data_IF_634360414809
#
_entry.id   IF_634360414809
#
_cell.length_a   1.000
_cell.length_b   1.000
_cell.length_c   1.000
_cell.angle_alpha   90.00
_cell.angle_beta   90.00
_cell.angle_gamma   90.00
#
_symmetry.space_group_name_H-M   'P 1'
#
loop_
_entity.id
_entity.type
_entity.pdbx_description
1 polymer ?
#
# COMPACT_ATOMS: atom_id res chain seq x y z
N UNK A 1 9.69 5.52 11.71
CA UNK A 1 10.13 7.17 11.30
C UNK A 1 8.91 7.04 9.71
N UNK A 2 8.04 7.59 9.71
CA UNK A 2 7.22 7.93 8.55
C UNK A 2 7.15 9.47 8.89
N UNK A 3 7.86 9.74 8.18
CA UNK A 3 8.07 11.84 8.15
C UNK A 3 6.56 12.00 7.70
N UNK A 4 6.14 12.69 8.62
CA UNK A 4 4.50 13.51 8.50
C UNK A 4 4.94 14.53 6.82
N UNK A 5 4.75 14.19 6.13
CA UNK A 5 4.03 15.49 5.30
C UNK A 5 3.36 16.10 6.02
N UNK A 6 3.55 17.67 5.45
CA UNK A 6 3.11 18.26 6.79
C UNK A 6 1.26 18.02 6.33
N UNK A 7 1.02 18.46 7.31
CA UNK A 7 -0.83 18.93 7.48
C UNK A 7 -1.42 19.70 6.82
N UNK A 8 -0.67 21.03 6.20
CA UNK A 8 -0.26 21.83 5.34
C UNK A 8 -0.87 22.11 3.76
N UNK A 9 -0.13 20.71 3.63
CA UNK A 9 -1.14 20.53 2.11
C UNK A 9 -2.27 20.19 1.86
N UNK A 10 -2.77 19.45 2.80
CA UNK A 10 -4.34 18.85 2.72
C UNK A 10 -5.09 19.71 3.02
N UNK A 11 -4.93 21.35 3.70
CA UNK A 11 -5.82 22.06 4.14
C UNK A 11 -6.26 22.90 2.87
N UNK A 12 -5.86 22.84 1.84
CA UNK A 12 -6.03 23.84 1.07
C UNK A 12 -7.19 22.87 -0.33
N UNK A 13 -7.22 21.29 0.19
CA UNK A 13 -7.92 20.35 -0.88
C UNK A 13 -9.17 20.27 -0.53
N UNK A 14 -10.10 21.25 -1.54
CA UNK A 14 -11.17 20.81 -1.46
C UNK A 14 -12.09 19.89 -2.38
N UNK A 15 -11.00 19.39 -3.31
CA UNK A 15 -11.48 18.22 -4.43
C UNK A 15 -10.49 17.94 -5.23
N UNK A 16 -10.62 16.26 -5.23
CA UNK A 16 -9.36 15.47 -6.38
C UNK A 16 -10.32 15.19 -7.63
N UNK A 17 -9.37 15.65 -8.60
CA UNK A 17 -9.79 15.92 -9.77
C UNK A 17 -9.58 13.99 -10.44
N UNK A 18 -10.28 13.79 -11.24
CA UNK A 18 -10.79 12.18 -11.29
C UNK A 18 -10.64 12.29 -13.37
N UNK A 19 -9.57 11.95 -13.66
CA UNK A 19 -9.71 11.95 -14.95
C UNK A 19 -9.16 10.13 -15.57
N UNK A 20 -9.78 10.04 -17.17
CA UNK A 20 -8.92 8.94 -17.52
C UNK A 20 -8.53 9.35 -18.97
N UNK A 21 -7.72 8.17 -19.30
CA UNK A 21 -7.04 8.95 -20.43
C UNK A 21 -5.71 9.42 -20.87
N UNK A 22 -5.09 9.60 -19.69
CA UNK A 22 -4.38 11.14 -19.57
C UNK A 22 -2.70 11.10 -20.18
N UNK A 23 -2.46 11.60 -21.22
CA UNK A 23 -1.06 11.67 -21.75
C UNK A 23 -0.19 12.36 -20.48
N UNK A 24 1.28 12.04 -20.47
CA UNK A 24 2.22 11.94 -19.43
C UNK A 24 2.46 13.45 -19.23
N UNK A 25 2.35 13.91 -20.44
CA UNK A 25 3.15 15.55 -20.77
C UNK A 25 1.73 16.28 -19.67
N UNK A 26 0.44 15.68 -20.15
CA UNK A 26 -0.59 17.21 -19.02
C UNK A 26 -0.56 16.09 -17.71
N UNK A 27 -0.03 15.33 -17.48
CA UNK A 27 0.30 14.62 -16.08
C UNK A 27 1.23 15.52 -15.46
N UNK A 28 2.46 15.74 -16.10
CA UNK A 28 3.46 15.84 -15.82
C UNK A 28 3.35 17.43 -15.24
N UNK A 29 2.70 18.52 -16.44
CA UNK A 29 2.68 19.56 -16.28
C UNK A 29 1.87 20.45 -15.17
N UNK A 30 0.37 19.57 -15.58
CA UNK A 30 -0.80 20.10 -14.51
C UNK A 30 -0.97 19.72 -13.28
N UNK A 31 -0.31 18.46 -13.03
CA UNK A 31 -0.23 17.61 -11.63
C UNK A 31 0.93 17.51 -10.96
N UNK A 32 2.04 17.10 -11.70
CA UNK A 32 3.03 15.95 -10.84
C UNK A 32 4.08 17.52 -10.56
N UNK A 33 4.41 18.85 -11.34
CA UNK A 33 5.10 19.73 -10.84
C UNK A 33 4.35 20.44 -10.03
N UNK A 34 3.03 20.30 -9.96
CA UNK A 34 2.69 21.12 -8.89
C UNK A 34 2.60 20.36 -7.49
N UNK A 35 2.56 19.55 -6.89
CA UNK A 35 2.48 18.45 -6.48
C UNK A 35 0.77 18.56 -6.03
N UNK A 36 -0.13 18.47 -7.01
CA UNK A 36 -1.83 18.42 -7.32
C UNK A 36 -1.98 16.73 -7.09
N UNK A 37 -2.94 16.51 -6.15
CA UNK A 37 -3.09 15.15 -6.37
C UNK A 37 -4.63 14.89 -6.99
N UNK A 38 -4.40 13.45 -8.12
CA UNK A 38 -5.34 13.13 -8.78
C UNK A 38 -5.68 11.75 -8.72
N UNK A 39 -6.48 11.26 -8.98
CA UNK A 39 -7.03 10.09 -9.58
C UNK A 39 -6.89 10.06 -10.86
N UNK A 40 -6.07 9.14 -11.38
CA UNK A 40 -6.31 8.22 -12.65
C UNK A 40 -7.64 7.01 -12.73
N UNK A 41 -8.35 6.87 -13.55
CA UNK A 41 -9.73 6.42 -13.22
C UNK A 41 -9.07 4.66 -13.82
N UNK A 42 -8.79 5.16 -14.95
CA UNK A 42 -8.28 3.32 -15.95
C UNK A 42 -6.91 3.14 -15.71
N UNK A 43 -6.09 3.70 -14.88
CA UNK A 43 -4.79 3.36 -14.41
C UNK A 43 -4.54 1.85 -14.68
N UNK A 44 -5.39 0.96 -14.07
CA UNK A 44 -5.30 -0.02 -13.68
C UNK A 44 -6.16 -1.13 -15.12
N UNK A 45 -6.43 -0.87 -16.28
CA UNK A 45 -7.26 -1.76 -17.17
C UNK A 45 -6.61 -2.18 -17.91
N UNK A 46 -5.23 -2.21 -18.20
CA UNK A 46 -4.20 -2.73 -18.89
C UNK A 46 -3.66 -4.33 -17.87
N UNK A 47 -4.41 -4.10 -16.59
CA UNK A 47 -3.30 -5.44 -15.56
C UNK A 47 -4.62 -6.50 -15.81
N UNK A 48 -4.02 -7.60 -16.31
CA UNK A 48 -4.04 -8.85 -16.19
C UNK A 48 -5.38 -9.02 -15.15
N UNK A 49 -4.95 -9.08 -14.01
CA UNK A 49 -5.31 -8.85 -12.47
C UNK A 49 -6.82 -8.61 -12.73
N UNK A 50 -7.45 -7.16 -13.18
CA UNK A 50 -8.43 -6.27 -13.22
C UNK A 50 -9.17 -7.12 -14.39
N UNK A 51 -9.00 -8.28 -15.56
CA UNK A 51 -9.67 -9.02 -16.17
C UNK A 51 -10.18 -10.40 -15.81
N UNK A 52 -9.85 -10.33 -14.77
CA UNK A 52 -10.40 -11.72 -13.97
C UNK A 52 -11.02 -12.07 -12.89
N UNK A 53 -11.85 -12.82 -13.02
CA UNK A 53 -12.81 -12.60 -11.69
C UNK A 53 -12.63 -13.26 -10.59
N UNK A 54 -11.39 -14.03 -10.77
CA UNK A 54 -10.72 -15.10 -9.72
C UNK A 54 -9.40 -14.84 -9.06
N UNK A 55 -8.89 -13.05 -8.92
CA UNK A 55 -8.37 -12.04 -8.21
C UNK A 55 -8.91 -11.79 -6.97
N UNK A 56 -8.54 -12.63 -5.75
CA UNK A 56 -8.82 -12.46 -4.70
C UNK A 56 -7.76 -12.91 -3.29
N UNK A 57 -7.81 -12.86 -1.84
CA UNK A 57 -6.59 -13.01 -1.29
C UNK A 57 -5.76 -14.03 -1.07
N UNK A 58 -6.75 -15.24 -1.84
CA UNK A 58 -6.25 -16.53 -1.72
C UNK A 58 -4.94 -16.66 -3.04
N UNK A 59 -4.92 -15.60 -3.92
CA UNK A 59 -3.97 -15.77 -4.94
C UNK A 59 -2.62 -15.12 -4.57
N UNK A 60 -2.65 -14.24 -3.30
CA UNK A 60 -1.55 -13.50 -2.91
C UNK A 60 -0.85 -14.62 -1.68
N UNK A 61 -2.27 -15.07 -0.78
CA UNK A 61 -1.67 -16.30 0.10
C UNK A 61 -0.95 -17.19 -0.54
N UNK A 62 -1.62 -18.02 -1.25
CA UNK A 62 -0.97 -19.06 -2.58
C UNK A 62 0.28 -19.00 -2.65
N UNK A 63 0.53 -17.73 -3.25
CA UNK A 63 1.84 -17.27 -3.92
C UNK A 63 2.89 -17.05 -2.69
N UNK A 64 2.73 -16.38 -1.84
CA UNK A 64 3.67 -16.41 -0.44
C UNK A 64 3.87 -17.58 0.47
N UNK A 65 2.53 -18.52 0.47
CA UNK A 65 2.61 -20.15 0.83
C UNK A 65 3.44 -20.90 -0.12
N UNK A 66 3.46 -20.61 -1.12
CA UNK A 66 3.77 -21.95 -1.99
C UNK A 66 5.18 -21.90 -2.45
N UNK A 67 5.29 -20.85 -2.99
CA UNK A 67 6.98 -20.30 -3.63
C UNK A 67 7.86 -20.24 -2.16
N UNK A 68 9.04 -21.40 -2.29
CA UNK A 68 10.10 -21.85 -1.58
C UNK A 68 11.01 -20.76 -1.03
N UNK A 69 10.91 -19.53 -2.19
CA UNK A 69 11.94 -18.15 -2.29
C UNK A 69 11.10 -17.05 -1.09
N UNK A 70 9.71 -17.48 -1.05
CA UNK A 70 9.24 -16.39 -0.33
C UNK A 70 8.26 -16.63 0.96
N UNK A 71 8.43 -18.10 1.28
CA UNK A 71 8.07 -18.62 2.23
C UNK A 71 8.97 -18.21 3.72
N UNK A 72 10.59 -17.96 3.31
CA UNK A 72 11.17 -17.27 4.21
C UNK A 72 11.64 -15.74 4.30
N UNK A 73 10.77 -15.25 3.44
CA UNK A 73 10.61 -13.69 3.39
C UNK A 73 9.98 -13.16 4.47
N UNK A 74 10.87 -11.77 5.27
CA UNK A 74 10.49 -11.35 6.00
C UNK A 74 10.31 -9.74 5.90
N UNK A 75 8.71 -9.30 5.82
CA UNK A 75 8.75 -7.71 4.89
C UNK A 75 9.49 -6.89 6.52
N UNK A 76 9.96 -5.76 5.72
CA UNK A 76 10.35 -5.12 6.49
C UNK A 76 9.61 -4.65 7.65
N UNK A 77 7.98 -4.42 7.93
CA UNK A 77 7.21 -3.52 8.15
C UNK A 77 5.79 -4.59 8.04
N UNK A 78 5.23 -4.79 9.29
CA UNK A 78 4.14 -5.78 8.95
C UNK A 78 3.29 -5.08 9.82
N UNK A 79 1.70 -4.85 9.63
CA UNK A 79 1.20 -3.87 10.28
C UNK A 79 -0.34 -4.78 10.30
N UNK A 80 -0.75 -5.41 11.47
CA UNK A 80 -1.98 -5.99 11.38
C UNK A 80 -2.66 -5.72 13.17
N UNK A 81 -4.19 -5.75 12.33
CA UNK A 81 -4.83 -6.09 14.02
C UNK A 81 -4.99 -7.16 14.67
N UNK A 82 -4.05 -8.46 14.37
CA UNK A 82 -3.86 -9.36 14.48
C UNK A 82 -2.88 -9.62 15.61
N UNK A 83 -3.00 -10.53 16.61
CA UNK A 83 -1.19 -10.06 17.43
C UNK A 83 -1.06 -11.55 16.78
N UNK A 84 0.06 -11.49 15.52
CA UNK A 84 1.00 -12.48 15.61
C UNK A 84 2.04 -12.73 16.71
N UNK A 85 2.27 -13.90 16.80
CA UNK A 85 3.09 -13.97 17.97
C UNK A 85 4.66 -13.92 17.80
N UNK A 86 4.81 -13.32 16.32
CA UNK A 86 6.20 -12.64 15.83
C UNK A 86 5.59 -11.81 14.74
N UNK A 87 6.88 -11.21 13.90
CA UNK A 87 6.66 -10.17 12.89
C UNK A 87 6.74 -11.48 11.59
N UNK A 88 6.09 -12.58 11.52
CA UNK A 88 6.39 -13.80 10.92
C UNK A 88 4.71 -13.61 9.66
N UNK A 89 5.09 -13.03 8.66
CA UNK A 89 3.92 -12.65 7.64
C UNK A 89 3.51 -14.45 7.06
N UNK A 90 4.54 -15.42 6.95
CA UNK A 90 4.31 -16.71 7.17
C UNK A 90 2.70 -16.72 7.71
N UNK A 91 3.29 -16.76 9.14
CA UNK A 91 2.23 -17.39 10.02
C UNK A 91 0.99 -16.61 10.05
N UNK A 92 1.05 -15.44 9.72
CA UNK A 92 -0.29 -14.50 9.27
C UNK A 92 -1.02 -14.97 8.24
N UNK A 93 -0.35 -14.84 6.97
CA UNK A 93 -1.00 -15.57 5.91
C UNK A 93 -2.09 -17.00 6.19
N UNK A 94 -1.44 -18.27 7.02
CA UNK A 94 -1.71 -19.71 7.35
C UNK A 94 -2.91 -19.24 8.21
N UNK A 95 -2.75 -18.24 8.87
CA UNK A 95 -3.76 -17.69 10.15
C UNK A 95 -5.12 -17.38 9.45
N UNK A 96 -4.61 -16.37 8.77
CA UNK A 96 -5.69 -15.70 7.44
C UNK A 96 -6.72 -16.55 6.59
N UNK A 97 -6.23 -17.86 6.11
CA UNK A 97 -6.56 -19.20 5.63
C UNK A 97 -6.95 -19.91 6.49
N UNK A 98 -7.13 -19.75 7.28
CA UNK A 98 -8.57 -20.16 7.96
C UNK A 98 -9.87 -19.30 7.90
N UNK A 99 -11.08 -20.78 7.96
CA UNK A 99 -12.03 -19.49 7.62
C UNK A 99 -13.21 -19.22 9.04
N UNK A 100 -12.26 -19.65 10.06
CA UNK A 100 -12.54 -19.15 11.50
C UNK A 100 -12.49 -17.51 11.57
N UNK A 101 -11.58 -17.13 10.97
CA UNK A 101 -10.71 -15.75 10.56
C UNK A 101 -11.21 -14.75 9.45
N UNK A 102 -12.82 -14.21 9.95
CA UNK A 102 -13.22 -13.09 8.85
C UNK A 102 -12.88 -11.86 8.70
N UNK A 103 -12.21 -11.41 10.60
CA UNK A 103 -12.31 -9.69 10.58
C UNK A 103 -10.79 -9.70 10.71
N UNK A 104 -9.86 -9.05 9.31
CA UNK A 104 -8.68 -8.91 9.91
C UNK A 104 -8.34 -8.09 8.67
N UNK A 105 -6.95 -6.67 9.12
CA UNK A 105 -6.38 -5.98 7.71
C UNK A 105 -5.24 -6.59 8.04
N UNK A 106 -4.13 -6.69 6.86
CA UNK A 106 -2.74 -6.42 7.10
C UNK A 106 -1.96 -5.74 6.05
N UNK A 107 -1.49 -4.80 6.56
CA UNK A 107 -0.25 -3.95 5.46
C UNK A 107 0.87 -4.53 5.78
N UNK A 108 1.85 -5.11 4.73
CA UNK A 108 2.88 -4.70 4.99
C UNK A 108 3.80 -3.71 3.91
N UNK A 109 5.34 -4.11 3.92
CA UNK A 109 6.73 -3.43 3.33
C UNK A 109 7.07 -4.67 2.70
N UNK A 110 6.87 -4.54 1.68
CA UNK A 110 7.76 -5.63 0.32
C UNK A 110 9.12 -5.05 -0.14
N UNK A 111 9.53 -3.97 0.12
CA UNK A 111 10.49 -3.26 -0.02
C UNK A 111 12.12 -3.03 0.68
N UNK A 112 13.09 -3.03 -0.17
CA UNK A 112 14.47 -3.26 0.91
C UNK A 112 14.92 -4.14 1.73
N UNK A 113 13.94 -5.37 2.16
CA UNK A 113 14.00 -6.45 3.08
C UNK A 113 14.03 -7.67 1.77
N UNK A 114 13.77 -7.85 0.94
CA UNK A 114 13.04 -8.61 -0.19
C UNK A 114 12.92 -8.57 -1.63
N UNK A 115 14.15 -9.20 -2.33
CA UNK A 115 13.70 -8.62 -3.99
C UNK A 115 13.28 -9.83 -4.54
N UNK A 116 12.59 -10.90 -3.85
CA UNK A 116 12.05 -12.00 -4.21
C UNK A 116 10.73 -11.40 -4.12
N UNK A 117 10.25 -11.13 -3.29
CA UNK A 117 8.89 -10.87 -2.96
C UNK A 117 8.36 -9.76 -4.17
N UNK A 118 9.30 -8.72 -4.30
CA UNK A 118 8.85 -7.50 -4.99
C UNK A 118 8.73 -7.85 -6.56
N UNK A 119 9.12 -9.18 -6.94
CA UNK A 119 9.90 -9.65 -8.20
C UNK A 119 8.01 -10.25 -8.58
N UNK A 120 8.11 -10.89 -7.42
CA UNK A 120 6.60 -12.32 -7.26
C UNK A 120 5.36 -11.14 -7.37
N UNK A 121 5.14 -10.40 -6.71
CA UNK A 121 4.34 -9.46 -7.02
C UNK A 121 4.50 -8.22 -8.20
N UNK A 122 5.21 -7.97 -8.73
CA UNK A 122 5.39 -7.30 -10.59
C UNK A 122 4.37 -8.46 -11.10
N UNK A 123 4.46 -9.72 -11.13
CA UNK A 123 3.84 -10.20 -12.24
C UNK A 123 1.80 -9.85 -11.88
N UNK A 124 1.70 -9.17 -11.25
CA UNK A 124 0.04 -8.98 -11.34
C UNK A 124 0.05 -7.35 -11.45
N UNK A 125 0.15 -6.15 -11.25
CA UNK A 125 0.43 -4.96 -11.44
C UNK A 125 1.69 -5.01 -12.74
N UNK A 126 1.29 -3.40 -13.67
CA UNK A 126 2.23 -3.25 -14.60
C UNK A 126 2.18 -1.74 -14.58
N UNK A 127 2.99 -1.15 -15.32
CA UNK A 127 2.90 0.21 -14.97
C UNK A 127 2.11 0.62 -16.18
N UNK A 128 1.71 1.43 -15.44
CA UNK A 128 0.27 2.03 -15.59
C UNK A 128 0.56 2.82 -17.16
N UNK A 129 -0.44 3.19 -18.27
CA UNK A 129 0.11 4.00 -19.25
C UNK A 129 0.39 5.22 -19.42
N UNK A 130 0.02 5.75 -18.52
CA UNK A 130 0.30 6.99 -18.18
C UNK A 130 1.99 7.68 -17.66
N UNK A 131 2.39 6.67 -17.31
CA UNK A 131 3.71 6.66 -17.07
C UNK A 131 4.93 6.39 -17.92
N UNK A 132 5.53 7.60 -18.56
CA UNK A 132 6.62 7.52 -19.29
C UNK A 132 7.27 6.59 -18.80
N UNK A 133 8.15 5.92 -19.91
CA UNK A 133 9.19 4.89 -19.95
C UNK A 133 10.68 5.12 -19.23
N UNK A 134 10.52 6.36 -19.57
CA UNK A 134 12.15 7.53 -18.34
C UNK A 134 11.82 7.69 -17.19
N UNK A 135 10.54 7.37 -16.92
CA UNK A 135 9.85 7.48 -14.87
C UNK A 135 10.27 5.68 -14.54
N UNK A 136 12.01 5.94 -13.56
CA UNK A 136 12.44 4.28 -12.78
C UNK A 136 10.79 4.06 -12.33
N UNK A 137 11.03 2.38 -12.65
CA UNK A 137 10.42 1.22 -11.64
C UNK A 137 10.48 1.89 -10.10
N UNK A 138 9.21 1.89 -9.75
CA UNK A 138 9.13 1.80 -8.15
C UNK A 138 10.14 0.67 -7.49
N UNK A 139 11.07 0.82 -6.54
CA UNK A 139 11.77 -0.31 -5.90
C UNK A 139 10.60 -0.67 -5.22
N UNK A 140 9.97 -0.40 -4.56
CA UNK A 140 8.97 -0.81 -3.70
C UNK A 140 7.71 -1.62 -4.20
N UNK A 141 7.25 -2.44 -3.44
CA UNK A 141 5.84 -2.83 -3.32
C UNK A 141 5.52 -2.42 -2.17
N UNK A 142 3.58 -2.45 -2.20
CA UNK A 142 3.07 -2.19 -0.74
C UNK A 142 1.60 -3.36 -1.23
N UNK A 143 1.42 -3.86 -0.11
CA UNK A 143 0.38 -4.77 -0.16
C UNK A 143 -0.76 -4.69 1.30
N UNK A 144 -1.59 -4.03 0.83
CA UNK A 144 -2.90 -3.70 1.47
C UNK A 144 -3.77 -4.94 1.51
N UNK A 145 -4.27 -5.94 2.35
CA UNK A 145 -5.28 -6.69 2.22
C UNK A 145 -6.53 -6.65 3.40
N UNK A 146 -7.57 -6.79 3.34
CA UNK A 146 -8.64 -6.75 4.60
C UNK A 146 -9.88 -7.56 3.99
N UNK A 147 -10.62 -8.38 5.00
CA UNK A 147 -11.38 -9.33 5.29
C UNK A 147 -12.12 -8.46 6.23
N UNK A 148 -13.43 -7.81 5.86
CA UNK A 148 -14.58 -7.66 6.99
C UNK A 148 -14.06 -6.71 8.56
N UNK A 149 -13.00 -6.02 8.25
CA UNK A 149 -12.43 -5.36 9.16
C UNK A 149 -13.00 -4.00 9.80
N UNK A 150 -13.66 -3.82 10.94
CA UNK A 150 -14.49 -2.32 11.52
C UNK A 150 -13.72 -2.41 12.62
N UNK A 151 -13.38 -0.54 12.89
CA UNK A 151 -13.07 -0.26 14.11
C UNK A 151 -14.10 1.50 13.79
N UNK A 152 -15.60 1.46 14.13
CA UNK A 152 -15.75 2.50 14.24
C UNK A 152 -15.39 4.26 14.29
N UNK A 153 -14.28 4.35 14.44
CA UNK A 153 -14.25 5.18 14.62
C UNK A 153 -12.28 5.66 14.47
N UNK A 154 -12.13 6.73 13.37
CA UNK A 154 -10.75 7.31 13.00
C UNK A 154 -9.81 7.11 14.53
N UNK A 155 -8.80 6.50 14.79
CA UNK A 155 -8.31 6.43 15.79
C UNK A 155 -7.50 7.94 15.21
N UNK A 156 -7.46 8.94 16.25
CA UNK A 156 -6.51 9.97 16.59
C UNK A 156 -5.63 9.45 17.36
N UNK A 157 -4.23 9.39 16.52
CA UNK A 157 -3.05 8.79 17.62
C UNK A 157 -2.52 10.04 18.52
N UNK A 158 -3.10 9.91 19.87
CA UNK A 158 -2.48 11.00 20.49
C UNK A 158 -0.67 11.27 20.85
N UNK A 159 -0.09 10.03 19.76
CA UNK A 159 0.85 9.92 20.03
C UNK A 159 1.78 10.87 18.87
N UNK A 160 1.19 12.04 18.50
CA UNK A 160 1.47 13.23 17.67
C UNK A 160 1.81 14.02 18.68
N UNK A 161 0.17 14.20 19.68
CA UNK A 161 0.01 15.14 20.49
C UNK A 161 1.11 15.65 21.80
N UNK A 162 2.36 14.66 22.20
CA UNK A 162 3.15 14.81 23.27
C UNK A 162 4.05 15.13 22.88
N UNK A 163 4.45 15.08 21.34
CA UNK A 163 6.13 16.10 20.76
C UNK A 163 5.40 16.97 20.74
N UNK A 164 3.79 17.88 20.38
CA UNK A 164 3.78 19.48 20.68
C UNK A 164 3.79 19.95 21.26
N UNK A 165 4.15 18.77 23.17
CA UNK A 165 3.98 19.81 23.83
C UNK A 165 5.36 20.74 24.83
N UNK A 166 6.35 19.57 24.37
CA UNK A 166 7.82 20.11 24.57
C UNK A 166 8.44 20.97 23.85
N UNK A 167 7.96 21.50 22.49
CA UNK A 167 8.25 22.41 22.00
C UNK A 167 7.80 23.72 22.31
N UNK A 168 6.81 23.79 23.02
CA UNK A 168 6.04 25.37 23.46
C UNK A 168 6.65 25.25 25.11
N UNK A 169 7.62 24.76 25.43
CA UNK A 169 8.11 24.99 26.93
C UNK A 169 9.83 25.25 26.91
N UNK A 170 10.20 25.42 25.33
CA UNK A 170 11.58 26.48 25.00
C UNK A 170 11.81 27.62 24.80
N UNK A 171 11.07 28.80 25.24
CA UNK A 171 11.21 29.61 24.48
C UNK A 171 11.14 30.71 26.44
#
# INVERSE_FOLDING_TARGET
>A
MLTAWPAKSCEALEQVDRLGSVAYEHLLDSYLNRDAPLIVMDAMESWAVMNTDNFWFDNITQLYLQDEKLVDTVPCILTTNLRPGSSDLHAFLKRINSPKIDKWFVHWLGQNCDIHAVKALRKFYQRPYFLSSSVSPAHFNWVLMSSDYTTKIYKKNRSLDLVQSHYSLGR
#
